data_IF_871247519755
#
_entry.id   IF_871247519755
#
_cell.length_a   1.000
_cell.length_b   1.000
_cell.length_c   1.000
_cell.angle_alpha   90.00
_cell.angle_beta   90.00
_cell.angle_gamma   90.00
#
_symmetry.space_group_name_H-M   'P 1'
#
loop_
_entity.id
_entity.type
_entity.pdbx_description
1 polymer ?
#
# COMPACT_ATOMS: atom_id res chain seq x y z
N UNK A 1 -27.18 11.05 8.12
CA UNK A 1 -25.46 11.49 8.10
C UNK A 1 -25.15 12.30 7.00
N UNK A 2 -24.19 13.48 7.38
CA UNK A 2 -24.01 14.57 6.35
C UNK A 2 -22.79 13.98 5.36
N UNK A 3 -22.50 14.74 4.59
CA UNK A 3 -22.57 14.45 3.36
C UNK A 3 -20.80 14.18 3.30
N UNK A 4 -19.74 14.87 3.91
CA UNK A 4 -18.78 14.82 4.85
C UNK A 4 -18.32 13.22 5.36
N UNK A 5 -19.46 12.84 6.19
CA UNK A 5 -19.37 11.52 6.73
C UNK A 5 -19.55 10.35 6.05
N UNK A 6 -20.89 10.86 4.95
CA UNK A 6 -20.33 9.35 4.07
C UNK A 6 -19.22 9.35 3.13
N UNK A 7 -18.32 10.32 2.76
CA UNK A 7 -17.24 10.33 2.18
C UNK A 7 -16.14 9.71 2.92
N UNK A 8 -16.07 10.27 4.59
CA UNK A 8 -15.37 9.83 5.23
C UNK A 8 -15.84 8.43 5.64
N UNK A 9 -16.39 7.73 5.71
CA UNK A 9 -17.25 6.03 6.31
C UNK A 9 -16.38 5.70 4.80
N UNK A 10 -16.92 6.10 3.68
CA UNK A 10 -16.30 5.35 2.53
C UNK A 10 -14.58 5.12 2.46
N UNK A 11 -14.52 6.08 2.50
CA UNK A 11 -13.01 6.83 2.89
C UNK A 11 -11.90 5.25 3.71
N UNK A 12 -13.00 5.12 4.72
CA UNK A 12 -13.15 4.51 6.01
C UNK A 12 -13.34 2.73 5.40
N UNK A 13 -14.18 2.78 5.00
CA UNK A 13 -14.30 1.39 4.45
C UNK A 13 -13.45 0.99 3.29
N UNK A 14 -13.35 1.65 2.22
CA UNK A 14 -12.28 1.51 0.90
C UNK A 14 -10.92 0.80 1.85
N UNK A 15 -10.39 1.71 2.47
CA UNK A 15 -9.00 0.72 3.48
C UNK A 15 -9.46 -0.20 4.17
N UNK A 16 -10.13 0.05 4.98
CA UNK A 16 -9.93 -1.03 6.07
C UNK A 16 -10.77 -3.00 5.25
N UNK A 17 -11.42 -2.97 4.27
CA UNK A 17 -11.18 -4.02 3.64
C UNK A 17 -9.81 -4.44 2.93
N UNK A 18 -8.86 -3.76 3.02
CA UNK A 18 -7.41 -3.71 2.57
C UNK A 18 -6.49 -3.91 3.86
N UNK A 19 -6.45 -3.42 5.06
CA UNK A 19 -6.11 -3.61 5.71
C UNK A 19 -6.50 -4.76 6.96
N UNK A 20 -7.58 -5.62 6.72
CA UNK A 20 -8.18 -6.19 7.07
C UNK A 20 -6.99 -7.57 6.79
N UNK A 21 -6.97 -7.96 5.56
CA UNK A 21 -6.12 -9.36 4.93
C UNK A 21 -4.27 -9.00 4.65
N UNK A 22 -4.66 -7.69 3.72
CA UNK A 22 -2.90 -7.66 3.34
C UNK A 22 -1.34 -7.94 4.37
N UNK A 23 -1.83 -7.21 5.82
CA UNK A 23 -0.52 -7.63 6.83
C UNK A 23 -0.47 -8.85 6.94
N UNK A 24 -1.66 -9.80 7.15
CA UNK A 24 -1.31 -11.64 7.73
C UNK A 24 -1.22 -11.69 6.10
N UNK A 25 -1.65 -11.73 4.98
CA UNK A 25 -1.43 -12.99 4.02
C UNK A 25 -0.10 -13.79 3.49
N UNK A 26 0.63 -12.64 3.90
CA UNK A 26 2.39 -13.27 3.22
C UNK A 26 2.50 -14.49 4.40
N UNK A 27 2.03 -14.24 5.60
CA UNK A 27 2.62 -15.24 6.79
C UNK A 27 1.81 -16.34 6.70
N UNK A 28 0.31 -16.25 6.50
CA UNK A 28 -0.09 -17.59 5.76
C UNK A 28 -0.07 -18.18 4.74
N UNK A 29 0.53 -17.34 3.38
CA UNK A 29 1.06 -18.11 2.23
C UNK A 29 2.34 -18.83 2.79
N UNK A 30 3.25 -18.26 3.32
CA UNK A 30 4.75 -19.20 3.29
C UNK A 30 4.62 -20.18 4.76
N UNK A 31 3.90 -20.03 5.46
CA UNK A 31 3.56 -20.71 6.65
C UNK A 31 3.19 -22.20 6.10
N UNK A 32 4.42 -23.14 6.92
CA UNK A 32 4.34 -24.58 6.35
C UNK A 32 3.06 -24.95 6.65
N UNK A 33 2.84 -26.58 5.91
CA UNK A 33 0.96 -27.04 5.88
C UNK A 33 1.08 -27.79 7.48
N UNK A 34 2.12 -27.96 8.03
CA UNK A 34 1.58 -28.31 9.39
C UNK A 34 1.40 -27.63 10.33
N UNK A 35 1.72 -25.91 9.64
CA UNK A 35 1.70 -24.90 10.90
C UNK A 35 0.13 -24.73 10.85
N UNK A 36 -0.54 -24.97 9.52
CA UNK A 36 -2.08 -24.75 9.11
C UNK A 36 -1.75 -23.77 7.99
N UNK A 37 -0.32 -23.39 7.47
CA UNK A 37 -0.29 -22.52 6.24
C UNK A 37 -0.32 -23.01 4.98
N UNK A 38 0.01 -22.24 4.03
CA UNK A 38 0.24 -23.13 2.85
C UNK A 38 1.20 -23.74 2.00
N UNK A 39 3.12 -23.43 3.21
CA UNK A 39 3.59 -23.84 2.62
C UNK A 39 4.12 -23.11 0.93
N UNK A 40 3.95 -21.93 0.80
CA UNK A 40 3.86 -21.60 -0.46
C UNK A 40 5.30 -20.98 -1.18
N UNK A 41 6.26 -21.30 -2.00
CA UNK A 41 7.63 -20.97 -1.96
C UNK A 41 7.53 -19.16 -2.12
N UNK A 42 8.82 -18.42 -1.65
CA UNK A 42 8.86 -16.82 -1.86
C UNK A 42 8.33 -16.70 -3.25
N UNK A 43 8.75 -17.05 -4.19
CA UNK A 43 8.38 -17.13 -5.65
C UNK A 43 6.71 -16.97 -6.08
N UNK A 44 6.32 -17.99 -5.41
CA UNK A 44 4.95 -17.77 -5.19
C UNK A 44 4.08 -16.95 -5.22
N UNK A 45 4.65 -16.35 -3.99
CA UNK A 45 4.23 -15.70 -3.09
C UNK A 45 4.52 -13.87 -3.62
N UNK A 46 5.27 -13.88 -4.37
CA UNK A 46 5.73 -12.70 -4.89
C UNK A 46 4.64 -12.37 -6.46
N UNK A 47 5.03 -13.37 -7.01
CA UNK A 47 3.80 -13.59 -8.30
C UNK A 47 2.05 -12.95 -7.86
N UNK A 48 1.42 -13.88 -6.58
CA UNK A 48 -0.07 -13.74 -5.57
C UNK A 48 0.12 -12.58 -5.08
N UNK A 49 1.28 -11.43 -4.80
CA UNK A 49 1.11 -10.52 -4.51
C UNK A 49 1.54 -9.27 -4.80
N UNK A 50 2.73 -9.59 -5.35
CA UNK A 50 3.18 -8.70 -6.60
C UNK A 50 2.37 -8.48 -7.61
N UNK A 51 2.41 -9.52 -8.65
CA UNK A 51 2.65 -9.16 -9.91
C UNK A 51 1.00 -9.36 -10.26
N UNK A 52 0.19 -10.04 -9.31
CA UNK A 52 -1.41 -9.99 -9.57
C UNK A 52 -2.08 -8.70 -9.01
N UNK A 53 -1.32 -8.17 -8.35
CA UNK A 53 -1.64 -6.37 -7.58
C UNK A 53 -1.44 -5.51 -8.74
N UNK A 54 -0.30 -5.55 -9.37
CA UNK A 54 0.26 -4.92 -10.41
C UNK A 54 -0.85 -4.89 -11.90
N UNK A 55 -1.09 -6.39 -12.17
CA UNK A 55 -1.99 -6.21 -13.39
C UNK A 55 -3.60 -5.21 -12.90
N UNK A 56 -4.25 -5.22 -11.85
CA UNK A 56 -4.71 -4.75 -11.52
C UNK A 56 -4.56 -2.87 -11.92
N UNK A 57 -3.65 -2.27 -11.09
CA UNK A 57 -2.74 -1.53 -11.03
C UNK A 57 -3.00 -0.45 -12.44
N UNK A 58 -2.40 -1.55 -13.57
CA UNK A 58 -2.16 -1.03 -14.69
C UNK A 58 -3.20 -1.11 -15.52
N UNK A 59 -4.61 -1.85 -15.23
CA UNK A 59 -5.70 -1.87 -15.80
C UNK A 59 -7.15 -0.80 -15.07
N UNK A 60 -6.76 -0.29 -14.11
CA UNK A 60 -7.34 0.64 -13.47
C UNK A 60 -7.62 1.65 -14.00
N UNK A 61 -6.94 2.50 -14.54
CA UNK A 61 -7.16 4.06 -15.18
C UNK A 61 -8.05 3.59 -16.50
N UNK A 62 -8.23 2.28 -17.10
CA UNK A 62 -8.62 2.09 -18.45
C UNK A 62 -10.05 1.74 -17.63
N UNK A 63 -10.23 0.86 -16.61
CA UNK A 63 -11.50 0.30 -15.96
C UNK A 63 -12.11 1.43 -15.29
N UNK A 64 -11.73 2.53 -14.31
CA UNK A 64 -12.04 3.43 -14.17
C UNK A 64 -12.62 4.87 -15.18
N UNK A 65 -11.90 4.95 -15.86
CA UNK A 65 -11.71 6.05 -16.90
C UNK A 65 -12.95 5.39 -18.33
N UNK A 66 -12.67 4.82 -18.62
CA UNK A 66 -13.25 4.66 -19.96
C UNK A 66 -14.99 3.57 -19.58
N UNK A 67 -14.93 2.90 -18.40
CA UNK A 67 -16.04 2.38 -18.43
C UNK A 67 -16.74 3.45 -17.53
N UNK A 68 -16.27 3.62 -16.62
CA UNK A 68 -17.26 4.08 -15.42
C UNK A 68 -17.38 5.50 -14.99
N UNK A 69 -16.57 6.68 -16.33
CA UNK A 69 -17.20 7.70 -16.40
C UNK A 69 -18.00 7.92 -17.84
N UNK A 70 -18.21 7.14 -18.49
CA UNK A 70 -19.03 7.35 -19.54
C UNK A 70 -20.79 6.51 -19.25
N UNK A 71 -20.50 5.20 -18.83
CA UNK A 71 -21.70 4.50 -18.87
C UNK A 71 -22.86 4.89 -17.77
N UNK A 72 -22.26 4.43 -16.32
CA UNK A 72 -22.34 4.78 -14.82
C UNK A 72 -22.44 5.73 -14.05
N UNK A 73 -22.97 6.25 -12.95
CA UNK A 73 -22.69 6.98 -11.69
C UNK A 73 -21.86 5.94 -11.17
N UNK A 74 -20.52 6.88 -10.43
CA UNK A 74 -19.40 5.92 -10.19
C UNK A 74 -19.77 5.23 -8.85
N UNK A 75 -20.44 5.70 -8.02
CA UNK A 75 -21.35 5.13 -6.96
C UNK A 75 -22.09 3.73 -6.82
N UNK A 76 -22.24 3.31 -8.22
CA UNK A 76 -22.79 2.42 -8.30
C UNK A 76 -21.91 0.96 -8.92
N UNK A 77 -21.09 1.60 -9.82
CA UNK A 77 -20.14 0.97 -10.54
C UNK A 77 -18.82 0.35 -9.29
N UNK A 78 -18.49 1.69 -7.93
CA UNK A 78 -17.84 1.09 -6.97
C UNK A 78 -18.36 0.40 -6.44
N UNK A 79 -19.76 0.28 -6.26
CA UNK A 79 -20.62 -0.52 -5.32
C UNK A 79 -20.97 -2.16 -5.86
N UNK A 80 -20.87 -1.88 -7.44
CA UNK A 80 -20.49 -3.28 -8.26
C UNK A 80 -19.39 -4.31 -7.75
N UNK A 81 -18.22 -3.34 -8.51
CA UNK A 81 -16.50 -3.72 -8.24
C UNK A 81 -16.32 -4.22 -6.28
N UNK A 82 -16.53 -3.63 -5.86
CA UNK A 82 -16.33 -3.62 -4.37
C UNK A 82 -16.81 -5.29 -3.94
N UNK A 83 -18.43 -5.47 -4.18
CA UNK A 83 -19.15 -6.51 -4.08
C UNK A 83 -18.36 -8.13 -4.47
N UNK A 84 -18.20 -8.07 -5.85
CA UNK A 84 -17.80 -8.89 -6.56
C UNK A 84 -16.01 -9.22 -6.12
N UNK A 85 -15.19 -7.96 -5.50
CA UNK A 85 -14.32 -8.34 -4.98
C UNK A 85 -14.07 -8.99 -3.68
N UNK A 86 -15.21 -8.65 -3.12
CA UNK A 86 -15.37 -9.56 -1.43
C UNK A 86 -15.72 -10.90 -1.72
N UNK A 87 -17.01 -11.05 -2.56
CA UNK A 87 -17.03 -12.60 -3.64
C UNK A 87 -15.82 -13.06 -3.82
N UNK A 88 -14.91 -12.60 -4.67
CA UNK A 88 -13.44 -13.15 -4.90
C UNK A 88 -12.46 -13.04 -3.75
N UNK A 89 -12.65 -12.62 -3.02
CA UNK A 89 -11.95 -12.88 -1.66
C UNK A 89 -12.30 -13.71 -0.88
N UNK A 90 -13.83 -14.02 -0.80
CA UNK A 90 -14.33 -15.22 0.29
C UNK A 90 -13.81 -16.63 -0.24
N UNK A 91 -14.15 -16.82 -2.31
CA UNK A 91 -13.96 -17.76 -2.82
C UNK A 91 -11.95 -18.05 -2.44
N UNK A 92 -11.22 -17.24 -2.29
CA UNK A 92 -9.67 -17.23 -2.20
C UNK A 92 -9.66 -17.98 -0.94
N UNK A 93 -10.73 -17.54 0.27
CA UNK A 93 -10.05 -18.13 1.71
C UNK A 93 -10.20 -19.53 1.72
N UNK A 94 -10.52 -20.31 0.63
CA UNK A 94 -11.24 -21.60 0.88
C UNK A 94 -10.13 -22.42 -0.01
N UNK A 95 -9.36 -21.66 -0.66
CA UNK A 95 -8.44 -22.09 -2.11
C UNK A 95 -7.19 -22.45 -1.26
N UNK A 96 -6.07 -23.73 -1.63
CA UNK A 96 -5.13 -24.18 -0.93
C UNK A 96 -4.01 -24.09 -2.17
N UNK A 97 -4.39 -24.18 -3.85
CA UNK A 97 -4.02 -24.38 -4.57
C UNK A 97 -3.38 -23.28 -5.17
N UNK A 98 -2.11 -23.20 -5.48
CA UNK A 98 -1.29 -21.96 -5.90
C UNK A 98 -1.84 -21.27 -7.22
N UNK A 99 -2.24 -22.62 -7.96
CA UNK A 99 -2.90 -21.53 -9.47
C UNK A 99 -4.35 -20.88 -9.13
N UNK A 100 -5.07 -21.54 -8.48
CA UNK A 100 -6.13 -20.95 -8.08
C UNK A 100 -6.23 -19.29 -7.33
N UNK A 101 -4.94 -19.48 -6.27
CA UNK A 101 -4.92 -17.90 -5.20
C UNK A 101 -4.28 -17.23 -6.49
N UNK A 102 -3.29 -17.23 -7.46
CA UNK A 102 -2.77 -16.70 -8.43
C UNK A 102 -4.02 -16.18 -9.00
N UNK A 103 -4.99 -17.08 -9.77
CA UNK A 103 -5.86 -16.36 -11.14
C UNK A 103 -6.80 -15.64 -9.71
N UNK A 104 -7.13 -16.22 -8.61
CA UNK A 104 -8.64 -15.07 -8.49
C UNK A 104 -7.52 -14.12 -7.77
N UNK A 105 -6.42 -13.71 -7.36
CA UNK A 105 -5.85 -12.34 -6.82
C UNK A 105 -5.79 -11.86 -8.11
N UNK A 106 -5.58 -12.08 -9.47
CA UNK A 106 -5.24 -10.98 -10.63
C UNK A 106 -6.76 -10.96 -10.68
N UNK A 107 -7.71 -11.91 -11.06
CA UNK A 107 -9.48 -11.19 -10.71
C UNK A 107 -9.50 -10.25 -9.66
N UNK A 108 -8.77 -10.75 -8.63
CA UNK A 108 -9.40 -9.38 -7.37
C UNK A 108 -8.88 -8.30 -7.55
N UNK A 109 -7.41 -8.01 -7.85
CA UNK A 109 -7.35 -6.85 -8.26
C UNK A 109 -7.19 -6.04 -9.28
N UNK A 110 -7.91 -6.38 -10.48
CA UNK A 110 -8.57 -6.08 -11.58
C UNK A 110 -10.15 -5.08 -11.29
N UNK A 111 -10.73 -5.72 -10.15
CA UNK A 111 -11.44 -5.34 -9.84
C UNK A 111 -11.45 -4.53 -8.85
N UNK A 112 -10.84 -4.52 -7.77
CA UNK A 112 -10.49 -3.52 -6.79
C UNK A 112 -9.77 -2.37 -6.87
N UNK A 113 -8.36 -2.54 -7.85
CA UNK A 113 -7.42 -1.19 -7.76
C UNK A 113 -8.18 0.14 -8.95
N UNK A 114 -9.38 -0.42 -9.63
CA UNK A 114 -10.16 0.85 -10.02
C UNK A 114 -10.92 1.69 -8.69
N UNK A 115 -11.58 0.73 -7.57
CA UNK A 115 -12.04 1.72 -7.15
C UNK A 115 -11.47 2.41 -5.99
N UNK A 116 -9.86 2.34 -6.29
CA UNK A 116 -8.84 3.69 -5.13
C UNK A 116 -9.26 4.76 -6.32
N UNK A 117 -9.37 4.72 -7.29
CA UNK A 117 -9.60 6.07 -8.06
C UNK A 117 -11.12 6.03 -8.11
N UNK A 118 -11.80 5.41 -8.27
CA UNK A 118 -13.31 5.93 -8.23
C UNK A 118 -13.88 6.65 -6.59
N UNK A 119 -13.46 5.81 -5.70
CA UNK A 119 -13.88 6.75 -4.29
C UNK A 119 -12.79 8.26 -4.46
N UNK A 120 -11.71 8.00 -4.77
CA UNK A 120 -11.66 9.73 -5.25
C UNK A 120 -12.15 10.68 -5.58
N UNK A 121 -12.56 10.34 -6.85
CA UNK A 121 -13.23 10.68 -8.16
C UNK A 121 -14.47 11.23 -7.16
N UNK A 122 -15.14 10.15 -6.72
CA UNK A 122 -16.77 10.63 -6.01
C UNK A 122 -16.32 11.70 -5.39
N UNK A 123 -14.77 12.18 -3.92
CA UNK A 123 -14.36 12.63 -3.18
C UNK A 123 -14.37 13.73 -3.86
N UNK A 124 -13.69 14.04 -4.80
CA UNK A 124 -13.63 15.38 -5.36
C UNK A 124 -14.41 15.87 -6.26
N UNK A 125 -15.31 15.11 -6.73
CA UNK A 125 -16.99 16.04 -6.57
C UNK A 125 -18.07 16.46 -6.20
N UNK A 126 -17.76 16.18 -4.94
CA UNK A 126 -18.64 16.41 -4.01
C UNK A 126 -17.77 17.18 -2.72
N UNK A 127 -16.87 17.81 -2.39
CA UNK A 127 -16.00 18.52 -1.78
C UNK A 127 -16.15 20.29 -2.57
N UNK A 128 -15.95 21.09 -1.89
CA UNK A 128 -15.83 22.33 -1.53
C UNK A 128 -14.43 22.84 -2.21
N UNK A 129 -13.83 22.75 -1.22
CA UNK A 129 -12.10 23.16 -1.56
C UNK A 129 -11.15 21.66 -1.49
N UNK A 130 -10.79 20.97 -2.41
CA UNK A 130 -10.26 20.18 -2.58
C UNK A 130 -9.32 20.32 -1.41
N UNK A 131 -8.12 21.60 -1.26
CA UNK A 131 -7.03 21.24 -0.31
C UNK A 131 -7.12 21.53 0.53
N UNK A 132 -8.51 21.78 1.35
CA UNK A 132 -8.58 21.79 2.95
C UNK A 132 -9.43 20.35 3.01
N UNK A 133 -10.22 20.20 2.22
CA UNK A 133 -11.54 18.99 2.53
C UNK A 133 -10.70 17.73 2.76
N UNK A 134 -10.23 17.50 1.39
CA UNK A 134 -9.38 16.04 0.68
C UNK A 134 -8.85 15.29 1.83
N UNK A 135 -7.59 15.99 2.49
CA UNK A 135 -6.90 15.60 3.83
C UNK A 135 -8.02 14.87 5.04
N UNK A 136 -8.83 16.13 5.85
CA UNK A 136 -9.56 15.88 6.59
C UNK A 136 -10.62 14.15 6.01
N UNK A 137 -11.13 14.17 4.85
CA UNK A 137 -11.70 13.16 4.44
C UNK A 137 -10.93 11.60 4.35
N UNK A 138 -9.58 11.85 3.35
CA UNK A 138 -8.57 10.86 2.72
C UNK A 138 -7.68 10.43 4.35
N UNK A 139 -7.92 11.05 5.62
CA UNK A 139 -7.35 10.50 6.77
C UNK A 139 -8.18 8.88 7.52
N UNK A 140 -9.36 8.76 7.28
CA UNK A 140 -10.50 8.11 7.30
C UNK A 140 -10.36 6.53 6.61
N UNK A 141 -9.02 6.96 5.62
CA UNK A 141 -8.54 5.71 5.25
C UNK A 141 -7.50 4.76 6.11
N UNK A 142 -6.97 5.68 6.33
CA UNK A 142 -5.38 5.49 7.27
C UNK A 142 -6.44 4.71 8.55
N UNK A 143 -7.06 5.40 8.72
CA UNK A 143 -8.08 4.63 9.92
C UNK A 143 -8.61 3.72 9.96
N UNK A 144 -9.53 3.40 8.92
CA UNK A 144 -9.82 2.38 8.45
C UNK A 144 -8.86 1.05 8.48
N UNK A 145 -7.58 1.57 7.77
CA UNK A 145 -6.83 0.40 8.02
C UNK A 145 -6.49 -0.01 9.00
N UNK A 146 -5.79 0.74 9.82
CA UNK A 146 -5.80 0.58 11.30
C UNK A 146 -6.20 -0.23 12.08
N UNK A 147 -7.85 0.07 11.51
CA UNK A 147 -9.29 -0.76 12.93
C UNK A 147 -8.95 -2.00 12.14
N UNK A 148 -8.90 -2.12 10.90
CA UNK A 148 -9.47 -3.57 10.57
C UNK A 148 -8.41 -4.34 10.72
N UNK A 149 -6.98 -3.83 10.23
CA UNK A 149 -5.59 -5.00 11.54
C UNK A 149 -5.81 -4.66 12.43
N UNK A 150 -6.64 -4.62 13.38
CA UNK A 150 -6.68 -4.41 15.14
C UNK A 150 -7.98 -5.50 15.01
N UNK A 151 -8.70 -5.61 14.45
CA UNK A 151 -10.42 -6.19 14.76
C UNK A 151 -10.05 -6.97 14.24
N UNK A 152 -9.80 -7.40 13.63
CA UNK A 152 -9.73 -9.17 12.90
C UNK A 152 -8.93 -9.63 13.68
N UNK A 153 -7.84 -9.76 14.38
CA UNK A 153 -6.81 -10.22 15.17
C UNK A 153 -7.68 -10.19 16.42
N UNK A 154 -7.65 -9.20 17.11
CA UNK A 154 -8.38 -9.31 18.36
C UNK A 154 -9.70 -10.10 18.15
N UNK A 155 -10.78 -9.99 17.42
CA UNK A 155 -11.97 -10.46 17.64
C UNK A 155 -12.24 -12.01 17.26
N UNK A 156 -10.99 -12.17 16.24
CA UNK A 156 -11.04 -13.72 15.36
C UNK A 156 -10.18 -14.61 16.37
N UNK A 157 -8.55 -14.28 16.25
CA UNK A 157 -7.68 -14.48 16.61
C UNK A 157 -6.81 -14.91 17.82
N UNK A 158 -7.74 -14.40 18.85
CA UNK A 158 -7.24 -13.74 20.23
C UNK A 158 -8.49 -14.09 21.53
N UNK A 159 -8.30 -14.42 22.70
CA UNK A 159 -8.93 -14.68 23.67
C UNK A 159 -8.33 -13.61 24.52
N UNK A 160 -8.99 -13.19 25.47
CA UNK A 160 -8.85 -12.48 26.81
C UNK A 160 -7.71 -11.20 26.79
N UNK A 161 -8.51 -10.59 25.93
CA UNK A 161 -7.58 -9.31 25.68
C UNK A 161 -7.15 -8.60 27.36
N UNK A 162 -5.89 -8.16 26.76
CA UNK A 162 -5.19 -7.92 27.96
C UNK A 162 -4.47 -6.50 27.48
N UNK A 163 -4.07 -4.94 28.18
CA UNK A 163 -3.29 -3.83 27.39
C UNK A 163 -1.82 -4.30 27.80
N UNK A 164 -0.79 -3.91 27.80
CA UNK A 164 0.37 -3.88 27.68
C UNK A 164 0.71 -2.34 27.35
N UNK A 165 1.72 -1.94 27.95
CA UNK A 165 2.96 -0.69 27.53
C UNK A 165 3.40 -0.50 26.54
N UNK A 166 4.01 -1.94 26.03
CA UNK A 166 4.76 -2.18 25.03
C UNK A 166 3.78 -2.43 23.34
N UNK A 167 4.55 -2.35 22.43
CA UNK A 167 3.68 -2.64 20.97
C UNK A 167 3.69 -4.25 20.97
N UNK A 168 2.60 -4.86 20.57
CA UNK A 168 1.30 -4.09 20.14
C UNK A 168 0.70 -3.89 21.18
N UNK A 169 -0.09 -2.73 21.59
CA UNK A 169 -0.71 -2.84 22.92
C UNK A 169 -1.77 -3.62 23.74
N UNK A 170 -2.43 -3.96 22.76
CA UNK A 170 -3.87 -5.17 23.04
C UNK A 170 -3.34 -6.56 22.89
N UNK A 171 -3.28 -7.77 23.83
CA UNK A 171 -2.93 -8.90 23.66
C UNK A 171 -3.41 -9.89 24.24
N UNK A 172 -3.83 -11.14 23.85
CA UNK A 172 -4.09 -11.87 24.41
C UNK A 172 -3.88 -13.78 24.05
N UNK A 173 -4.20 -14.71 24.76
CA UNK A 173 -3.61 -15.77 24.06
C UNK A 173 -4.20 -15.98 22.64
N UNK A 174 -3.45 -16.44 21.74
CA UNK A 174 -4.28 -17.14 20.77
C UNK A 174 -5.07 -18.13 20.58
N UNK A 175 -6.19 -18.49 20.21
CA UNK A 175 -7.29 -19.36 19.40
C UNK A 175 -6.09 -20.42 19.32
N UNK A 176 -6.99 -21.33 19.07
CA UNK A 176 -5.78 -23.23 19.13
C UNK A 176 -6.02 -23.29 16.99
N UNK A 177 -4.91 -23.01 16.52
CA UNK A 177 -4.98 -23.01 14.96
C UNK A 177 -4.87 -21.81 14.39
N UNK A 178 -4.77 -21.02 14.95
CA UNK A 178 -4.26 -19.28 14.45
C UNK A 178 -3.65 -19.39 13.24
N UNK A 179 -2.45 -19.93 13.07
CA UNK A 179 -2.11 -19.87 11.41
C UNK A 179 -3.24 -20.20 10.04
N UNK A 180 -3.64 -21.17 10.87
CA UNK A 180 -4.88 -21.48 9.68
C UNK A 180 -5.90 -20.58 9.55
N UNK A 181 -6.06 -19.97 10.80
CA UNK A 181 -7.30 -18.54 11.10
C UNK A 181 -6.59 -17.85 10.02
N UNK A 182 -5.69 -17.36 10.08
CA UNK A 182 -5.27 -16.34 8.77
C UNK A 182 -6.19 -16.14 8.13
N UNK A 183 -6.28 -17.53 7.20
CA UNK A 183 -7.07 -17.29 5.74
C UNK A 183 -8.22 -16.43 6.41
N UNK A 184 -9.04 -16.35 7.43
CA UNK A 184 -10.38 -15.85 8.03
C UNK A 184 -10.79 -14.29 7.53
N UNK A 185 -9.30 -14.09 7.84
CA UNK A 185 -9.01 -12.53 7.03
C UNK A 185 -9.48 -11.97 5.96
N UNK A 186 -9.25 -13.10 4.79
CA UNK A 186 -9.72 -12.99 3.34
C UNK A 186 -11.49 -12.88 3.79
N UNK A 187 -11.88 -14.01 4.84
CA UNK A 187 -13.41 -13.72 4.45
C UNK A 187 -14.25 -12.64 5.20
N UNK A 188 -13.11 -11.97 6.18
CA UNK A 188 -13.24 -10.84 7.16
C UNK A 188 -13.73 -9.66 5.91
N UNK A 189 -12.40 -9.51 5.26
CA UNK A 189 -12.28 -8.25 4.04
C UNK A 189 -13.40 -8.80 3.45
N UNK A 190 -13.84 -9.68 3.19
CA UNK A 190 -14.97 -10.46 2.19
C UNK A 190 -16.69 -9.16 2.52
N UNK A 191 -16.74 -9.79 4.24
CA UNK A 191 -17.93 -9.38 4.60
C UNK A 191 -17.73 -7.66 4.77
N UNK A 192 -16.86 -6.89 4.86
CA UNK A 192 -16.45 -5.72 5.08
C UNK A 192 -17.16 -4.72 3.43
N UNK A 193 -16.13 -5.90 2.18
CA UNK A 193 -16.34 -5.24 0.86
C UNK A 193 -18.22 -5.82 0.11
N UNK A 194 -18.69 -6.04 0.95
CA UNK A 194 -20.29 -6.48 1.12
C UNK A 194 -20.84 -5.33 1.28
N UNK A 195 -20.71 -5.14 2.57
CA UNK A 195 -21.53 -3.81 3.73
C UNK A 195 -20.71 -2.65 2.77
N UNK A 196 -19.40 -2.77 2.35
CA UNK A 196 -19.26 -1.31 1.62
C UNK A 196 -19.98 -1.13 0.61
N UNK A 197 -20.10 -2.01 -0.23
CA UNK A 197 -20.76 -2.29 -2.02
C UNK A 197 -22.43 -1.54 -1.46
N UNK A 198 -22.89 -2.32 -0.08
CA UNK A 198 -24.12 -1.73 0.37
C UNK A 198 -24.41 -0.17 0.24
N UNK A 199 -23.13 0.18 1.24
CA UNK A 199 -23.09 1.38 1.71
C UNK A 199 -22.78 2.36 1.13
N UNK A 200 -22.46 1.74 -0.53
CA UNK A 200 -22.32 2.92 -1.65
C UNK A 200 -23.74 3.52 -2.16
N UNK A 201 -24.55 2.64 -2.41
CA UNK A 201 -26.02 3.21 -2.38
C UNK A 201 -26.46 4.52 -1.71
N UNK A 202 -25.97 4.72 -0.49
CA UNK A 202 -26.18 6.14 0.67
C UNK A 202 -25.08 6.92 -0.45
N UNK A 203 -24.25 6.31 -1.11
CA UNK A 203 -23.35 7.90 -1.44
C UNK A 203 -24.09 9.18 -1.77
N UNK A 204 -23.36 10.51 -2.26
CA UNK A 204 -24.47 11.15 -3.06
C UNK A 204 -24.19 10.88 -4.70
N UNK A 205 -25.24 10.84 -5.62
CA UNK A 205 -25.17 10.81 -6.96
C UNK A 205 -23.83 11.30 -7.77
N UNK A 206 -22.98 10.70 -8.49
CA UNK A 206 -21.75 11.25 -8.88
C UNK A 206 -22.20 10.50 -10.61
N UNK A 207 -22.84 11.40 -11.44
CA UNK A 207 -23.28 10.96 -12.78
C UNK A 207 -21.91 11.02 -13.87
N UNK A 208 -22.07 10.54 -14.69
CA UNK A 208 -20.90 10.15 -16.02
C UNK A 208 -20.38 11.24 -16.42
N UNK A 209 -19.18 11.30 -16.89
CA UNK A 209 -18.53 12.75 -17.23
C UNK A 209 -18.42 12.38 -18.70
N UNK A 210 -19.30 12.88 -19.77
CA UNK A 210 -18.90 12.09 -21.05
C UNK A 210 -18.35 13.00 -22.31
N UNK A 211 -17.81 13.67 -22.00
CA UNK A 211 -16.56 14.86 -22.59
C UNK A 211 -14.74 14.23 -22.01
N UNK A 212 -14.57 13.39 -21.26
CA UNK A 212 -13.23 13.66 -20.87
C UNK A 212 -12.65 12.29 -20.87
N UNK A 213 -11.96 12.45 -22.06
CA UNK A 213 -10.61 11.82 -22.48
C UNK A 213 -9.79 12.56 -23.58
N UNK A 214 -8.46 13.38 -23.04
CA UNK A 214 -7.71 13.76 -24.64
C UNK A 214 -6.36 12.49 -24.08
N UNK A 215 -6.76 12.16 -25.80
CA UNK A 215 -5.60 10.87 -25.97
C UNK A 215 -4.24 11.33 -25.96
N UNK A 216 -3.97 12.28 -26.45
CA UNK A 216 -2.79 13.08 -26.59
C UNK A 216 -1.94 13.12 -25.15
N UNK A 217 -2.54 13.42 -24.14
CA UNK A 217 -1.94 13.68 -22.66
C UNK A 217 -0.96 13.17 -22.29
N UNK A 218 -0.61 11.47 -22.10
CA UNK A 218 -0.11 10.73 -22.16
C UNK A 218 0.98 10.31 -22.35
N UNK A 219 1.37 10.79 -24.48
CA UNK A 219 2.35 11.07 -24.93
C UNK A 219 3.22 12.21 -24.36
N UNK A 220 2.67 13.38 -23.87
CA UNK A 220 2.99 15.02 -23.11
C UNK A 220 3.66 14.44 -22.26
N UNK A 221 2.83 13.49 -21.40
CA UNK A 221 3.78 12.78 -19.97
C UNK A 221 4.52 12.34 -19.98
N UNK A 222 5.11 11.55 -21.18
CA UNK A 222 6.47 10.83 -21.35
C UNK A 222 7.61 12.10 -21.47
N UNK A 223 7.53 13.10 -22.15
CA UNK A 223 8.67 14.18 -22.70
C UNK A 223 8.91 14.56 -21.17
N UNK A 224 8.09 14.41 -19.90
CA UNK A 224 9.11 14.79 -18.83
C UNK A 224 10.58 14.08 -18.65
N UNK A 225 10.41 12.49 -19.07
CA UNK A 225 11.54 11.73 -18.99
C UNK A 225 12.77 12.77 -19.86
N UNK A 226 12.62 13.61 -20.76
CA UNK A 226 13.82 14.39 -20.96
C UNK A 226 14.53 15.59 -19.93
N UNK A 227 13.18 15.71 -18.62
CA UNK A 227 14.27 16.54 -17.53
C UNK A 227 14.66 15.78 -16.81
N UNK A 228 16.08 15.55 -16.59
CA UNK A 228 17.13 15.03 -16.00
C UNK A 228 16.38 14.91 -14.36
N UNK A 229 16.06 15.74 -13.50
CA UNK A 229 15.52 16.00 -12.49
C UNK A 229 13.96 14.54 -12.09
N UNK A 230 13.34 14.78 -13.49
CA UNK A 230 12.06 13.81 -13.30
C UNK A 230 12.61 12.26 -13.52
N UNK A 231 13.80 11.96 -14.46
CA UNK A 231 14.46 10.68 -14.68
C UNK A 231 15.09 10.59 -13.55
N UNK A 232 15.70 10.99 -12.70
CA UNK A 232 16.10 10.57 -11.55
C UNK A 232 15.42 10.33 -10.06
N UNK A 233 14.54 10.79 -10.26
CA UNK A 233 13.39 10.84 -9.33
C UNK A 233 12.53 9.86 -9.68
N UNK A 234 12.40 9.03 -10.77
CA UNK A 234 11.53 8.09 -11.40
C UNK A 234 12.38 6.65 -11.06
N UNK A 235 13.74 7.00 -11.15
CA UNK A 235 14.66 5.71 -10.83
C UNK A 235 14.94 5.44 -9.75
N UNK A 236 14.57 6.65 -8.47
CA UNK A 236 14.95 6.16 -7.64
C UNK A 236 13.38 5.66 -6.86
N UNK A 237 12.06 6.47 -7.25
CA UNK A 237 10.72 5.27 -7.27
C UNK A 237 10.46 4.58 -7.22
N UNK A 238 11.14 3.82 -8.47
CA UNK A 238 11.05 2.50 -8.98
C UNK A 238 12.10 1.52 -7.98
N UNK A 239 13.07 2.19 -7.67
CA UNK A 239 14.25 1.25 -6.65
C UNK A 239 13.53 1.14 -5.11
N UNK A 240 12.90 2.50 -4.83
CA UNK A 240 11.68 2.45 -3.53
C UNK A 240 10.92 1.78 -3.75
N UNK A 241 9.94 1.87 -4.57
CA UNK A 241 8.85 0.97 -5.13
C UNK A 241 9.44 -0.50 -4.75
N UNK A 242 10.49 -1.12 -5.53
CA UNK A 242 10.63 -2.16 -5.20
C UNK A 242 11.00 -2.88 -4.14
N UNK A 243 12.03 -2.27 -3.20
CA UNK A 243 12.09 -2.13 -1.37
C UNK A 243 10.73 -2.45 -1.19
N UNK A 244 9.60 -1.34 -0.96
CA UNK A 244 8.55 -1.92 -0.82
C UNK A 244 7.38 -2.51 -0.37
N UNK A 245 7.58 -2.99 -1.63
CA UNK A 245 6.95 -4.56 -2.34
C UNK A 245 7.74 -5.60 -1.10
N UNK A 246 8.67 -5.79 -1.33
CA UNK A 246 9.38 -6.71 -0.76
C UNK A 246 9.15 -6.68 1.19
N UNK A 247 9.19 -5.30 1.35
CA UNK A 247 8.77 -5.33 2.82
C UNK A 247 7.21 -5.74 3.31
N UNK A 248 5.88 -5.25 2.38
CA UNK A 248 4.92 -5.94 2.64
C UNK A 248 4.63 -7.86 2.29
N UNK A 249 6.04 -8.41 1.70
CA UNK A 249 5.69 -9.83 1.51
C UNK A 249 6.73 -10.28 2.77
N UNK A 250 7.37 -10.05 3.35
CA UNK A 250 8.71 -10.13 4.02
C UNK A 250 8.21 -9.79 5.59
N UNK A 251 7.92 -8.68 5.88
CA UNK A 251 7.48 -8.67 7.42
C UNK A 251 6.85 -9.28 8.55
N UNK A 252 5.92 -10.09 7.83
CA UNK A 252 4.54 -10.52 8.60
C UNK A 252 5.74 -12.05 8.48
N UNK A 253 5.94 -12.59 7.88
CA UNK A 253 7.25 -14.26 8.08
C UNK A 253 8.27 -13.75 8.99
N UNK A 254 8.88 -12.64 8.56
CA UNK A 254 10.12 -12.33 9.19
C UNK A 254 9.47 -12.12 10.90
N UNK A 255 8.81 -11.24 11.16
CA UNK A 255 7.96 -11.20 12.35
C UNK A 255 7.51 -12.30 13.46
N UNK A 256 7.41 -13.10 12.65
CA UNK A 256 6.71 -14.24 12.88
C UNK A 256 7.54 -15.45 13.19
N UNK A 257 8.51 -15.12 12.72
CA UNK A 257 10.28 -15.57 12.78
C UNK A 257 10.90 -15.43 14.05
N UNK A 258 11.11 -14.51 14.24
CA UNK A 258 11.73 -13.90 15.47
C UNK A 258 11.05 -13.60 17.00
N UNK A 259 9.88 -14.87 16.91
CA UNK A 259 8.62 -15.00 17.93
C UNK A 259 7.74 -13.79 18.07
N UNK A 260 7.79 -13.18 17.18
CA UNK A 260 5.95 -12.54 17.44
C UNK A 260 4.87 -12.99 17.32
N UNK A 261 4.11 -13.05 17.97
CA UNK A 261 2.80 -14.29 17.80
C UNK A 261 1.88 -13.67 15.88
N UNK A 262 1.22 -14.74 15.44
CA UNK A 262 0.44 -14.37 14.24
C UNK A 262 -0.59 -13.38 14.62
N UNK A 263 -0.98 -13.10 15.83
CA UNK A 263 -2.18 -12.44 15.81
C UNK A 263 -1.71 -11.32 16.18
N UNK A 264 -0.50 -11.02 16.22
CA UNK A 264 0.24 -9.41 16.69
C UNK A 264 0.94 -8.53 15.33
N UNK A 265 0.72 -9.55 14.57
CA UNK A 265 1.50 -8.97 13.04
C UNK A 265 0.70 -7.86 12.49
N UNK A 266 -0.73 -7.93 12.57
CA UNK A 266 -1.15 -7.18 11.82
C UNK A 266 -1.29 -5.47 12.85
N UNK A 267 -1.50 -5.79 13.76
CA UNK A 267 -1.31 -4.26 15.07
C UNK A 267 0.02 -4.05 14.83
N UNK A 268 1.28 -4.85 14.74
CA UNK A 268 2.76 -4.60 14.76
C UNK A 268 2.68 -3.46 13.75
N UNK A 269 2.15 -3.97 12.04
CA UNK A 269 2.83 -2.90 11.41
C UNK A 269 2.07 -2.16 11.36
N UNK A 270 0.86 -1.71 12.05
CA UNK A 270 0.22 -0.63 12.12
C UNK A 270 0.80 0.79 12.92
N UNK A 271 2.03 0.42 13.52
CA UNK A 271 2.66 1.16 14.20
C UNK A 271 3.37 2.37 12.85
N UNK A 272 3.30 1.65 11.72
CA UNK A 272 4.26 2.25 10.92
C UNK A 272 2.95 2.91 9.86
N UNK A 273 1.67 3.18 9.99
CA UNK A 273 0.04 3.88 10.00
C UNK A 273 0.16 5.26 11.13
N UNK A 274 0.30 5.09 12.08
CA UNK A 274 0.04 6.08 13.02
C UNK A 274 1.20 6.87 12.74
N UNK A 275 2.49 6.54 12.60
CA UNK A 275 3.95 7.34 12.29
C UNK A 275 3.46 8.45 11.02
N UNK A 276 2.50 7.67 9.99
CA UNK A 276 2.60 8.73 8.77
C UNK A 276 1.10 9.88 8.92
N UNK A 277 0.33 9.24 9.83
CA UNK A 277 -0.47 10.43 9.80
C UNK A 277 0.54 11.70 10.54
N UNK A 278 1.53 11.22 11.48
CA UNK A 278 2.26 12.46 12.23
C UNK A 278 2.93 13.17 11.09
N UNK A 279 3.45 12.44 10.05
CA UNK A 279 4.29 12.58 9.26
C UNK A 279 3.73 13.23 8.24
N UNK A 280 2.88 12.96 7.85
CA UNK A 280 2.08 13.67 5.99
C UNK A 280 1.37 15.13 6.98
N UNK A 281 0.62 14.90 8.62
CA UNK A 281 0.62 16.34 9.24
C UNK A 281 1.43 17.12 8.77
N UNK A 282 2.76 17.01 9.17
CA UNK A 282 4.15 18.05 8.76
C UNK A 282 5.23 17.81 7.76
N UNK A 283 4.57 17.08 6.74
CA UNK A 283 4.81 17.01 5.43
C UNK A 283 5.43 19.00 5.02
N UNK A 284 4.24 19.41 4.77
CA UNK A 284 4.28 20.78 4.29
C UNK A 284 5.28 21.47 4.82
N UNK A 285 5.13 21.19 6.18
CA UNK A 285 6.44 22.52 6.70
C UNK A 285 7.47 21.63 6.64
N UNK A 286 7.94 20.05 6.15
CA UNK A 286 9.36 20.00 6.26
C UNK A 286 9.46 20.51 4.60
N UNK A 287 8.31 20.58 3.95
CA UNK A 287 8.68 20.71 1.89
C UNK A 287 9.01 22.23 2.02
N UNK A 288 8.68 23.04 2.86
CA UNK A 288 8.70 24.27 2.75
C UNK A 288 9.88 24.56 3.31
N UNK A 289 10.02 24.13 4.83
CA UNK A 289 11.89 24.23 5.54
C UNK A 289 12.92 23.84 4.77
N UNK A 290 12.81 22.96 4.19
CA UNK A 290 13.76 21.63 3.80
C UNK A 290 13.91 21.55 2.15
N UNK A 291 12.75 22.04 1.86
CA UNK A 291 13.02 21.64 -0.14
C UNK A 291 12.30 20.09 -0.30
N UNK A 292 11.96 19.55 -1.16
CA UNK A 292 11.84 18.21 -2.09
C UNK A 292 13.26 17.40 -1.93
N UNK A 293 14.57 17.61 -2.30
CA UNK A 293 15.68 17.36 -2.42
C UNK A 293 15.55 16.81 -0.78
N UNK A 294 16.05 17.31 0.08
CA UNK A 294 16.31 16.93 1.44
C UNK A 294 14.85 16.15 2.15
N UNK A 295 14.04 16.49 1.91
CA UNK A 295 13.08 15.58 2.38
C UNK A 295 12.66 14.23 1.92
N UNK A 296 12.60 14.09 0.54
CA UNK A 296 12.44 12.73 -0.21
C UNK A 296 13.63 12.23 -0.27
N UNK A 297 15.26 12.63 -0.03
CA UNK A 297 16.07 11.96 0.86
C UNK A 297 15.89 11.42 1.94
N UNK A 298 15.67 12.22 3.02
CA UNK A 298 15.15 11.91 3.95
C UNK A 298 14.38 10.42 4.31
N UNK A 299 13.15 10.42 3.41
CA UNK A 299 12.29 9.05 3.09
C UNK A 299 12.94 8.03 2.60
N UNK A 300 13.58 7.98 1.33
CA UNK A 300 14.52 7.03 1.00
C UNK A 300 15.66 6.66 2.12
N UNK A 301 16.68 7.37 3.27
CA UNK A 301 17.39 7.18 4.41
C UNK A 301 16.39 6.43 5.02
N UNK A 302 15.12 6.57 5.77
CA UNK A 302 14.26 6.01 6.37
C UNK A 302 14.29 4.32 6.24
N UNK A 303 14.11 4.24 5.13
CA UNK A 303 13.92 3.10 4.10
C UNK A 303 15.37 2.11 4.94
N UNK A 304 16.50 2.67 4.54
CA UNK A 304 17.64 2.00 4.59
C UNK A 304 17.63 1.74 6.23
N UNK A 305 17.37 2.92 7.34
CA UNK A 305 17.34 2.68 8.48
C UNK A 305 16.34 1.41 9.40
N UNK A 306 15.33 1.40 8.27
CA UNK A 306 14.54 0.58 8.87
C UNK A 306 14.56 -0.76 8.87
N UNK A 307 15.45 -1.14 8.16
CA UNK A 307 15.74 -2.02 7.29
C UNK A 307 17.09 -2.91 8.28
N UNK A 308 17.94 -1.76 8.58
CA UNK A 308 19.16 -2.12 8.92
C UNK A 308 18.91 -2.21 10.68
N UNK A 309 18.20 -2.05 11.30
CA UNK A 309 17.18 -2.96 12.11
C UNK A 309 16.75 -3.67 11.78
N UNK A 310 15.98 -4.00 11.03
CA UNK A 310 15.51 -5.39 11.22
C UNK A 310 16.41 -6.55 10.69
N UNK A 311 17.67 -6.25 9.94
CA UNK A 311 19.03 -6.79 9.64
C UNK A 311 19.71 -7.35 10.82
N UNK A 312 19.31 -6.52 12.18
CA UNK A 312 19.55 -6.82 13.43
C UNK A 312 19.28 -7.68 14.09
N UNK A 313 18.96 -8.78 13.75
CA UNK A 313 17.77 -10.26 14.43
C UNK A 313 17.87 -9.96 15.69
N UNK A 314 19.30 -10.00 16.28
CA UNK A 314 19.45 -9.99 17.56
C UNK A 314 18.73 -8.86 18.80
N UNK A 315 18.30 -8.37 18.07
CA UNK A 315 17.56 -7.20 19.02
C UNK A 315 16.25 -7.25 19.53
N UNK A 316 15.76 -6.87 20.90
CA UNK A 316 14.55 -7.34 21.21
C UNK A 316 12.87 -6.88 20.20
N UNK A 317 12.06 -7.62 20.26
CA UNK A 317 10.85 -7.69 19.48
C UNK A 317 10.35 -6.25 19.42
N UNK A 318 9.77 -5.65 20.40
CA UNK A 318 9.75 -4.35 20.30
C UNK A 318 10.11 -3.44 20.01
N UNK A 319 11.51 -3.18 19.56
CA UNK A 319 12.60 -2.39 18.92
C UNK A 319 12.17 -2.56 17.35
N UNK A 320 11.68 -3.72 17.30
CA UNK A 320 11.43 -4.56 15.56
C UNK A 320 9.96 -3.45 15.32
N UNK A 321 9.36 -3.74 15.97
CA UNK A 321 7.87 -2.87 16.30
C UNK A 321 7.71 -1.76 16.24
N UNK A 322 7.96 -0.85 17.65
CA UNK A 322 8.70 0.34 17.01
C UNK A 322 9.23 0.96 15.85
N UNK A 323 10.24 0.15 15.06
CA UNK A 323 11.05 1.04 14.17
C UNK A 323 10.24 0.69 13.05
N UNK A 324 8.69 0.34 12.97
CA UNK A 324 8.06 -0.04 12.37
C UNK A 324 7.62 1.73 11.57
N UNK A 325 7.58 2.56 13.16
CA UNK A 325 7.56 4.39 13.06
C UNK A 325 7.96 4.91 11.57
N UNK A 326 9.17 4.07 11.43
CA UNK A 326 10.10 4.67 10.13
C UNK A 326 9.39 4.56 8.71
N UNK A 327 8.00 3.43 8.79
CA UNK A 327 7.64 3.60 7.80
C UNK A 327 6.47 4.79 6.92
N UNK A 328 6.54 5.56 8.19
CA UNK A 328 5.64 6.90 7.81
C UNK A 328 6.48 8.17 7.73
N UNK A 329 7.19 7.74 7.79
CA UNK A 329 8.50 8.69 7.43
C UNK A 329 8.48 8.43 5.70
N UNK A 330 8.92 7.52 5.63
CA UNK A 330 9.13 6.48 4.52
C UNK A 330 8.14 7.31 3.41
N UNK A 331 6.77 6.43 3.92
CA UNK A 331 5.39 7.02 2.86
C UNK A 331 5.35 8.41 2.69
N UNK A 332 5.19 9.32 3.95
CA UNK A 332 5.18 10.65 3.77
C UNK A 332 5.85 11.45 3.19
N UNK A 333 7.52 11.25 3.43
CA UNK A 333 8.69 12.16 2.76
C UNK A 333 9.10 11.15 1.28
N UNK A 334 9.23 10.56 1.30
CA UNK A 334 9.33 9.65 -0.03
C UNK A 334 7.94 9.83 -0.94
N UNK A 335 6.75 9.00 -0.71
CA UNK A 335 6.06 8.76 -1.78
C UNK A 335 4.55 9.55 -2.05
N UNK A 336 4.61 10.47 -0.78
CA UNK A 336 3.89 11.63 -1.15
C UNK A 336 4.29 12.96 -1.34
N UNK A 337 5.64 13.01 -0.86
CA UNK A 337 6.58 14.69 -1.61
C UNK A 337 7.01 14.10 -2.79
N UNK A 338 6.83 12.90 -3.49
CA UNK A 338 7.26 12.62 -5.01
C UNK A 338 6.05 13.15 -5.81
N UNK A 339 4.97 12.29 -5.39
CA UNK A 339 3.99 12.80 -6.27
C UNK A 339 3.58 14.40 -6.35
N UNK A 340 3.65 15.18 -4.83
CA UNK A 340 3.97 16.32 -4.90
C UNK A 340 4.67 17.34 -5.93
N UNK A 341 5.94 17.31 -5.75
CA UNK A 341 6.80 16.64 -6.82
C UNK A 341 6.57 16.75 -8.05
N UNK A 342 5.93 15.85 -9.10
CA UNK A 342 5.76 15.29 -10.19
C UNK A 342 4.43 16.66 -9.63
N UNK A 343 3.14 16.95 -9.52
CA UNK A 343 2.46 17.86 -9.90
C UNK A 343 3.18 19.27 -10.18
N UNK A 344 4.01 19.47 -9.31
CA UNK A 344 4.17 20.86 -9.21
C UNK A 344 5.11 21.21 -10.52
N UNK A 345 6.27 20.34 -10.59
CA UNK A 345 7.03 20.31 -12.72
C UNK A 345 6.23 19.78 -13.91
N UNK A 346 5.35 19.33 -13.59
CA UNK A 346 4.07 18.96 -14.78
C UNK A 346 3.14 20.31 -15.57
N UNK A 347 3.53 20.42 -16.53
CA UNK A 347 2.32 21.93 -17.04
C UNK A 347 0.96 21.52 -16.53
N UNK A 348 -0.17 22.55 -16.80
CA UNK A 348 -1.66 22.18 -15.89
C UNK A 348 -2.20 21.24 -17.42
N UNK A 349 -1.89 20.80 -18.15
CA UNK A 349 -2.54 20.41 -19.18
C UNK A 349 -2.00 18.86 -19.58
N UNK A 350 -0.55 18.49 -18.80
CA UNK A 350 -0.84 17.09 -18.41
C UNK A 350 -0.37 16.62 -17.26
N UNK A 351 -0.43 17.35 -16.21
CA UNK A 351 -0.65 17.28 -15.06
C UNK A 351 -1.13 16.01 -14.29
N UNK A 352 -2.10 15.87 -14.59
CA UNK A 352 -2.36 14.30 -14.40
C UNK A 352 -2.48 13.14 -15.46
N UNK A 353 -2.01 13.55 -16.51
CA UNK A 353 -1.68 11.90 -17.16
C UNK A 353 0.08 11.87 -16.98
N UNK A 354 0.76 12.84 -16.44
CA UNK A 354 1.99 12.25 -15.65
C UNK A 354 2.41 12.03 -14.32
N UNK A 355 1.13 12.21 -13.26
CA UNK A 355 0.82 11.53 -12.21
C UNK A 355 0.31 10.05 -12.45
N UNK A 356 -0.72 9.86 -13.15
CA UNK A 356 -0.46 8.49 -13.58
C UNK A 356 0.24 7.33 -14.21
N UNK A 357 0.99 8.08 -15.30
CA UNK A 357 2.65 7.54 -15.37
C UNK A 357 3.16 7.27 -14.47
N UNK A 358 3.63 8.42 -13.63
CA UNK A 358 4.55 8.40 -12.34
C UNK A 358 3.68 7.02 -11.44
N UNK A 359 2.49 6.93 -11.77
CA UNK A 359 1.81 6.30 -10.51
C UNK A 359 1.63 4.63 -10.93
N UNK A 360 1.64 4.70 -12.00
CA UNK A 360 1.79 2.86 -13.15
C UNK A 360 3.20 2.40 -12.81
N UNK A 361 4.34 3.57 -12.46
CA UNK A 361 5.77 2.84 -12.72
C UNK A 361 5.76 2.23 -11.18
N UNK A 362 5.33 2.85 -10.11
CA UNK A 362 5.31 2.88 -8.58
C UNK A 362 4.46 1.75 -8.35
N UNK A 363 2.86 1.89 -8.51
CA UNK A 363 2.25 0.85 -7.67
C UNK A 363 2.24 -0.30 -9.02
N UNK A 364 2.59 -0.69 -10.31
CA UNK A 364 2.67 -1.38 -11.17
C UNK A 364 3.92 -1.87 -11.29
N UNK A 365 5.14 -1.21 -11.98
CA UNK A 365 5.99 -2.15 -12.44
C UNK A 365 7.24 -2.37 -10.69
N UNK A 366 7.22 -1.41 -10.26
CA UNK A 366 7.76 -1.74 -8.39
C UNK A 366 7.07 -3.01 -8.06
N UNK A 367 5.92 -3.46 -7.61
CA UNK A 367 5.79 -4.61 -7.23
C UNK A 367 5.87 -5.75 -8.02
N UNK A 368 5.87 -5.69 -9.60
CA UNK A 368 5.78 -6.88 -10.14
C UNK A 368 7.57 -7.28 -10.03
N UNK A 369 8.59 -6.24 -9.81
CA UNK A 369 10.06 -6.48 -9.75
C UNK A 369 10.59 -7.02 -8.49
N UNK A 370 9.21 -6.32 -7.07
CA UNK A 370 9.77 -6.59 -5.98
C UNK A 370 9.42 -7.96 -5.78
N UNK A 371 7.80 -8.33 -6.43
CA UNK A 371 7.69 -9.48 -6.24
C UNK A 371 8.49 -10.58 -6.21
N UNK A 372 9.00 -10.54 -7.39
CA UNK A 372 9.54 -11.66 -8.44
C UNK A 372 11.62 -11.40 -7.49
N UNK A 373 11.94 -10.47 -7.12
CA UNK A 373 13.14 -10.37 -6.71
C UNK A 373 12.84 -10.86 -4.88
N UNK A 374 11.68 -10.41 -4.30
CA UNK A 374 11.61 -10.71 -2.98
C UNK A 374 12.36 -12.74 -2.59
N UNK A 375 10.96 -13.29 -3.90
CA UNK A 375 11.20 -14.79 -4.15
C UNK A 375 12.67 -15.28 -4.23
N UNK A 376 12.98 -14.27 -5.12
CA UNK A 376 14.46 -15.12 -5.70
C UNK A 376 15.54 -14.63 -4.69
N UNK A 377 15.77 -13.62 -3.57
CA UNK A 377 16.38 -13.23 -2.57
C UNK A 377 16.19 -14.19 -1.45
N UNK A 378 14.88 -14.60 -1.51
CA UNK A 378 14.51 -15.35 -0.36
C UNK A 378 15.19 -17.05 -0.64
N UNK A 379 14.93 -17.61 -1.90
CA UNK A 379 15.71 -18.78 -2.37
C UNK A 379 17.24 -18.67 -1.73
N UNK A 380 17.85 -17.53 -2.71
CA UNK A 380 19.27 -17.46 -2.39
C UNK A 380 19.62 -17.60 -1.36
N UNK A 381 18.94 -16.47 -0.08
CA UNK A 381 19.79 -16.88 1.10
C UNK A 381 18.73 -17.68 2.23
N UNK A 382 18.62 -18.77 1.98
CA UNK A 382 18.32 -19.84 2.12
C UNK A 382 19.34 -21.30 1.75
N UNK A 383 19.96 -21.29 2.97
CA UNK A 383 20.54 -22.47 2.88
C UNK A 383 20.26 -23.70 3.93
N UNK A 384 20.47 -25.18 3.79
CA UNK A 384 19.79 -26.21 4.89
C UNK A 384 18.30 -25.93 5.14
N UNK A 385 17.38 -24.83 4.39
CA UNK A 385 16.61 -25.01 4.53
C UNK A 385 16.31 -23.57 5.56
N UNK A 386 16.86 -22.87 6.02
CA UNK A 386 17.20 -21.88 7.02
C UNK A 386 17.45 -20.69 6.13
N UNK A 387 16.38 -19.52 6.04
CA UNK A 387 16.45 -17.98 5.66
C UNK A 387 17.18 -17.43 6.75
N UNK A 388 18.33 -16.89 6.15
CA UNK A 388 18.88 -15.56 6.74
C UNK A 388 17.92 -14.21 6.24
N UNK A 389 17.49 -14.16 7.07
CA UNK A 389 16.40 -12.71 7.40
C UNK A 389 17.77 -11.41 7.53
N UNK A 390 18.97 -12.24 8.38
CA UNK A 390 19.85 -10.96 8.63
C UNK A 390 20.22 -10.22 7.24
N UNK A 391 21.04 -11.13 7.00
CA UNK A 391 21.94 -10.62 4.93
C UNK A 391 20.55 -10.44 4.37
N UNK A 392 19.40 -11.08 4.33
CA UNK A 392 18.42 -10.41 3.49
C UNK A 392 17.96 -8.61 3.60
N UNK A 393 17.75 -8.56 5.07
CA UNK A 393 17.26 -7.05 5.85
C UNK A 393 18.68 -6.14 5.39
N UNK A 394 19.60 -6.53 5.24
CA UNK A 394 20.93 -5.99 5.23
C UNK A 394 20.89 -5.44 3.53
N UNK A 395 21.18 -6.26 3.02
CA UNK A 395 20.82 -6.25 1.53
C UNK A 395 19.82 -4.73 0.89
N UNK A 396 18.58 -5.12 1.69
CA UNK A 396 17.66 -3.85 1.36
C UNK A 396 18.08 -2.94 2.24
N UNK A 397 18.49 -2.88 3.10
CA UNK A 397 18.89 -1.47 3.70
C UNK A 397 20.47 -1.28 2.79
N UNK A 398 20.84 -1.87 2.15
CA UNK A 398 22.50 -1.66 1.58
C UNK A 398 21.68 -0.68 -0.05
N UNK A 399 20.63 -1.07 -0.63
CA UNK A 399 20.06 -0.73 -1.67
C UNK A 399 19.59 0.76 -1.57
N UNK A 400 18.94 0.40 0.10
CA UNK A 400 17.88 1.90 0.17
C UNK A 400 18.78 3.09 0.45
N UNK A 401 20.16 3.01 1.06
CA UNK A 401 21.34 3.76 1.21
C UNK A 401 21.83 4.41 -0.07
N UNK A 402 22.46 3.08 -0.93
CA UNK A 402 22.82 3.28 -1.92
C UNK A 402 21.68 4.58 -2.85
N UNK A 403 20.79 3.87 -2.94
CA UNK A 403 19.69 4.92 -3.72
C UNK A 403 19.26 6.24 -3.20
N UNK A 404 19.15 6.43 -1.23
CA UNK A 404 19.50 7.36 -0.77
C UNK A 404 20.93 8.27 -1.71
N UNK A 405 21.84 8.24 -1.38
CA UNK A 405 22.85 8.50 -1.93
C UNK A 405 22.63 9.11 -3.46
N UNK A 406 22.50 8.27 -4.25
CA UNK A 406 22.19 8.73 -6.01
C UNK A 406 21.32 10.01 -6.19
N UNK A 407 19.70 9.83 -5.05
CA UNK A 407 19.18 10.67 -5.25
C UNK A 407 20.00 11.93 -4.52
N UNK A 408 20.31 11.93 -3.27
CA UNK A 408 20.55 13.04 -2.66
C UNK A 408 21.92 13.61 -3.85
N UNK A 409 22.74 13.07 -4.41
CA UNK A 409 23.71 13.71 -5.21
C UNK A 409 23.56 14.26 -6.48
N UNK A 410 22.77 13.47 -7.15
CA UNK A 410 22.23 13.54 -8.53
C UNK A 410 21.15 14.50 -8.79
N UNK A 411 20.15 14.28 -7.78
CA UNK A 411 18.83 15.29 -7.97
C UNK A 411 18.91 16.87 -7.20
N UNK A 412 18.29 17.30 -8.47
CA UNK A 412 18.32 18.90 -8.29
C UNK A 412 17.04 19.43 -8.72
N UNK A 413 16.27 19.87 -7.60
CA UNK A 413 15.40 20.58 -7.57
C UNK A 413 15.16 21.69 -9.23
N UNK A 414 14.16 21.36 -9.34
CA UNK A 414 13.79 22.73 -10.90
C UNK A 414 13.25 24.13 -10.00
N UNK A 415 14.06 24.91 -10.40
CA UNK A 415 13.39 26.54 -9.65
C UNK A 415 12.77 26.40 -10.47
N UNK A 416 11.37 27.37 -10.35
CA UNK A 416 10.36 27.47 -11.38
C UNK A 416 10.74 28.88 -11.99
N UNK A 417 10.51 28.61 -13.03
CA UNK A 417 10.89 29.92 -13.98
C UNK A 417 8.88 30.13 -14.00
N UNK A 418 8.83 30.81 -12.68
CA UNK A 418 7.48 31.91 -13.16
C UNK A 418 7.86 32.65 -13.95
N UNK A 419 6.83 32.64 -15.14
CA UNK A 419 6.54 33.61 -16.25
C UNK A 419 5.83 34.22 -15.40
N UNK A 420 6.24 35.45 -15.08
CA UNK A 420 5.43 36.59 -14.46
C UNK A 420 4.77 36.95 -15.80
N UNK A 421 3.40 36.68 -15.65
CA UNK A 421 2.30 37.27 -16.53
C UNK A 421 1.71 38.59 -15.72
#
# INVERSE_FOLDING_TARGET
MSKNSRLGTMMFLQYALWGAWLPVTARYLSAGVAEGGLGFSGSEIGMILGLAGSIGAVAAPFIAGQIADRYFSTERILAALVIIGGVVKWITAYQTDYSAWLVLSIIYSIVYMPTLALSNSITFAHMKDPDSDFPKIRVWGTIGWIAASWAFPMIWLQTDLNFQWMPPFIVGPEVANVTNRLADALIFSGVISVTYGLFCFMLPNTPPKKDAVEKLAFKKAFELFNQTSFTILVVASLTVSIIHQIYFLQTGPFLSSIGLKDSQIGPAMTVGQFAEIAAMAYLGFFLKRFGFRKVIFLGVLAYAARYAVFGTVTLPIWIMVVSQAFHGICYAFFFAGAYIYVDKIADEDVRHSAQTVFGMIILGGGPVIGGWLSGYLQETFTQAGLFDYSLFWYTLSAVGFVTALFFGFMFREQVEKRTAA
#
